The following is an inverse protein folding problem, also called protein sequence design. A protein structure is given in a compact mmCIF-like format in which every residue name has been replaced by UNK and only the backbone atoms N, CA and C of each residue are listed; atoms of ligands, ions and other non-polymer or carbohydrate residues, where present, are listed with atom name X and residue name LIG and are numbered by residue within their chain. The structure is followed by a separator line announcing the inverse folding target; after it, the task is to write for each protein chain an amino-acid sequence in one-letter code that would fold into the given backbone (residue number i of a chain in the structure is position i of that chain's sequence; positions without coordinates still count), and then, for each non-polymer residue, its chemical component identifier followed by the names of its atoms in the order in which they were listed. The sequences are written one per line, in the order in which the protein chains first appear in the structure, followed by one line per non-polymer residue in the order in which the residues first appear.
data_IF_833897725528
#
_entry.id   IF_833897725528
#
_cell.length_a   1.000
_cell.length_b   1.000
_cell.length_c   1.000
_cell.angle_alpha   90.00
_cell.angle_beta   90.00
_cell.angle_gamma   90.00
#
_symmetry.space_group_name_H-M   'P 1'
#
loop_
_entity.id
_entity.type
_entity.pdbx_description
1 polymer ?
#
# COMPACT_ATOMS: atom_id res chain seq x y z
N UNK A 1 -17.89 14.17 -9.40
CA UNK A 1 -17.91 13.36 -7.66
C UNK A 1 -16.78 13.61 -6.59
N UNK A 2 -16.81 13.81 -5.85
CA UNK A 2 -15.58 13.24 -4.55
C UNK A 2 -16.31 12.37 -4.53
N UNK A 3 -14.83 11.82 -3.91
CA UNK A 3 -14.96 9.92 -3.52
C UNK A 3 -14.67 10.54 -2.03
N UNK A 4 -15.54 9.76 -1.23
CA UNK A 4 -15.79 10.65 -0.11
C UNK A 4 -14.97 10.03 1.35
N UNK A 5 -14.45 8.64 0.84
CA UNK A 5 -13.72 7.75 1.24
C UNK A 5 -12.46 6.90 0.23
N UNK A 6 -11.12 7.21 0.92
CA UNK A 6 -10.69 5.59 0.55
C UNK A 6 -10.20 4.76 0.77
N UNK A 7 -10.77 3.29 1.47
CA UNK A 7 -10.05 2.09 1.74
C UNK A 7 -8.67 1.54 1.07
N UNK A 8 -7.56 1.18 1.42
CA UNK A 8 -7.30 0.77 1.02
C UNK A 8 -5.59 0.11 2.15
N UNK A 9 -4.80 -0.72 1.66
CA UNK A 9 -3.89 -1.14 2.23
C UNK A 9 -1.95 -0.13 1.49
N UNK A 10 -1.33 -0.11 3.36
CA UNK A 10 -0.20 0.76 2.56
C UNK A 10 0.43 -0.13 2.12
N UNK A 11 1.31 0.60 0.92
CA UNK A 11 2.71 -0.52 0.22
C UNK A 11 3.65 0.98 0.05
N UNK A 12 4.83 0.50 0.14
CA UNK A 12 6.46 0.95 -0.35
C UNK A 12 6.50 2.13 0.30
N UNK A 13 6.02 2.39 1.76
CA UNK A 13 6.20 3.94 2.98
C UNK A 13 7.55 4.42 2.46
N UNK A 14 7.78 5.31 1.95
CA UNK A 14 9.43 5.81 2.12
C UNK A 14 10.04 6.35 3.38
N UNK A 15 10.79 6.87 3.65
CA UNK A 15 11.60 7.97 4.74
C UNK A 15 10.71 8.89 4.25
N UNK A 16 10.94 9.46 5.02
CA UNK A 16 10.98 11.22 5.18
C UNK A 16 11.68 11.83 4.55
N UNK A 17 11.56 12.97 3.46
CA UNK A 17 12.44 13.66 2.42
C UNK A 17 12.53 14.95 2.85
N UNK A 18 13.38 15.85 2.32
CA UNK A 18 13.38 17.39 2.20
C UNK A 18 13.61 17.69 1.12
N UNK A 19 12.33 18.47 0.54
CA UNK A 19 12.37 19.47 -0.56
C UNK A 19 13.34 20.24 -0.75
N UNK A 20 13.89 21.14 -1.76
CA UNK A 20 14.74 22.17 -1.97
C UNK A 20 14.16 23.10 -1.11
N UNK A 21 12.61 23.20 -0.83
CA UNK A 21 12.37 24.65 -0.48
C UNK A 21 11.60 23.87 1.10
N UNK A 22 12.64 23.47 1.61
CA UNK A 22 12.69 23.19 2.98
C UNK A 22 11.15 22.18 3.57
N UNK A 23 10.56 21.81 2.86
CA UNK A 23 9.35 20.97 3.04
C UNK A 23 9.63 19.35 3.09
N UNK A 24 9.23 18.89 4.39
CA UNK A 24 8.96 17.92 4.55
C UNK A 24 8.04 17.33 3.87
N UNK A 25 8.12 15.76 3.25
CA UNK A 25 7.29 14.93 3.06
C UNK A 25 7.49 13.34 2.61
N UNK A 26 6.99 12.32 2.44
CA UNK A 26 6.93 11.20 2.50
C UNK A 26 5.81 10.46 0.83
N UNK A 27 6.38 9.76 0.44
CA UNK A 27 5.81 8.86 -0.18
C UNK A 27 5.20 7.36 -0.11
N UNK A 28 4.16 7.06 -0.61
CA UNK A 28 3.24 5.89 -0.54
C UNK A 28 2.47 5.22 -1.57
N UNK A 29 2.18 4.20 -1.84
CA UNK A 29 1.46 3.66 -2.80
C UNK A 29 0.08 3.07 -1.54
N UNK A 30 -1.16 3.17 -2.09
CA UNK A 30 -2.76 2.84 -1.92
C UNK A 30 -3.25 2.46 -2.47
N UNK A 31 -3.26 0.70 -2.51
CA UNK A 31 -4.03 -0.09 -3.05
C UNK A 31 -5.47 -0.39 -2.17
N UNK A 32 -6.28 -0.10 -2.91
CA UNK A 32 -7.61 0.01 -2.82
C UNK A 32 -8.17 -1.43 -3.57
N UNK A 33 -9.74 -1.89 -3.63
CA UNK A 33 -10.45 -2.40 -4.40
C UNK A 33 -10.38 -2.30 -5.88
N UNK A 34 -10.17 -1.11 -6.07
CA UNK A 34 -9.84 -1.15 -7.57
C UNK A 34 -8.56 -0.35 -8.44
N UNK A 35 -8.03 0.20 -7.48
CA UNK A 35 -6.66 0.82 -8.19
C UNK A 35 -5.60 0.59 -7.12
N UNK A 36 -4.29 1.41 -7.91
CA UNK A 36 -3.19 1.63 -6.84
C UNK A 36 -3.41 3.25 -6.99
N UNK A 37 -2.99 3.65 -6.14
CA UNK A 37 -3.22 5.32 -5.89
C UNK A 37 -1.25 5.77 -5.58
N UNK A 38 -0.84 6.46 -6.08
CA UNK A 38 0.64 6.66 -5.75
C UNK A 38 -0.18 8.23 -5.00
N UNK A 39 0.78 7.77 -3.16
CA UNK A 39 0.56 8.93 -2.36
C UNK A 39 1.76 9.67 -2.29
N UNK A 40 1.39 10.89 -2.30
CA UNK A 40 2.10 12.21 -1.76
C UNK A 40 1.40 12.46 -0.23
N UNK A 41 2.61 12.38 0.78
CA UNK A 41 2.12 12.91 2.05
C UNK A 41 2.83 14.02 2.98
N UNK A 42 2.72 15.31 2.98
CA UNK A 42 2.92 16.34 3.40
C UNK A 42 2.85 16.58 4.69
N UNK A 43 2.66 15.55 5.51
CA UNK A 43 2.54 15.82 6.69
C UNK A 43 3.22 14.98 7.85
N UNK A 44 4.88 14.93 7.91
CA UNK A 44 5.53 14.10 8.42
C UNK A 44 5.03 13.39 9.74
N UNK A 45 4.51 14.42 10.34
CA UNK A 45 3.83 13.96 12.13
C UNK A 45 2.82 12.29 11.58
N UNK A 46 2.47 12.49 10.57
CA UNK A 46 1.55 11.23 9.84
C UNK A 46 2.36 9.97 9.72
N UNK A 47 3.33 10.08 9.37
CA UNK A 47 4.48 8.95 8.96
C UNK A 47 4.54 7.86 10.15
N UNK A 48 4.44 7.75 11.02
CA UNK A 48 4.76 7.29 12.35
C UNK A 48 2.89 6.25 12.30
N UNK A 49 2.46 6.78 12.16
CA UNK A 49 0.79 6.65 11.75
C UNK A 49 0.80 5.17 10.89
N UNK A 50 1.05 5.83 9.41
CA UNK A 50 1.31 5.02 8.55
C UNK A 50 2.40 3.58 8.82
N UNK A 51 3.25 3.92 9.10
CA UNK A 51 4.35 3.02 9.67
C UNK A 51 3.66 1.55 10.53
N UNK A 52 3.10 2.45 11.64
CA UNK A 52 2.08 1.45 12.60
C UNK A 52 0.80 0.89 12.21
N UNK A 53 0.31 1.09 10.56
CA UNK A 53 -0.55 0.24 10.38
C UNK A 53 -0.38 -0.10 8.48
N UNK A 54 1.15 -0.44 8.41
CA UNK A 54 1.93 -1.09 7.27
C UNK A 54 0.90 -2.46 6.97
N UNK A 55 0.09 -3.08 8.17
CA UNK A 55 -0.58 -4.62 8.10
C UNK A 55 -1.85 -4.58 8.29
N UNK A 56 -2.24 -3.30 8.26
CA UNK A 56 -3.99 -3.00 8.07
C UNK A 56 -4.17 -2.53 7.10
N UNK A 57 -5.59 -2.59 6.70
CA UNK A 57 -6.24 -1.40 6.28
C UNK A 57 -6.74 -0.26 6.39
N UNK A 58 -6.40 1.65 5.65
CA UNK A 58 -6.74 2.77 5.89
C UNK A 58 -7.64 3.06 5.54
N UNK A 59 -8.45 3.50 6.53
CA UNK A 59 -9.72 4.62 5.92
C UNK A 59 -9.24 5.91 5.64
N UNK A 60 -9.34 6.69 4.57
CA UNK A 60 -8.32 7.97 4.38
C UNK A 60 -9.88 8.88 3.93
N UNK A 61 -9.89 10.03 4.74
CA UNK A 61 -10.94 11.13 4.34
C UNK A 61 -10.61 12.36 4.68
N UNK A 62 -11.05 12.85 3.42
CA UNK A 62 -10.41 14.91 3.39
C UNK A 62 -9.15 14.63 2.65
N UNK A 63 -8.91 13.81 1.92
CA UNK A 63 -7.97 14.14 0.35
C UNK A 63 -7.86 14.38 -0.36
N UNK A 64 -6.73 14.99 -1.67
CA UNK A 64 -6.84 15.39 -2.59
C UNK A 64 -6.61 14.59 -3.69
N UNK A 65 -6.98 14.43 -4.87
CA UNK A 65 -6.53 14.17 -5.97
C UNK A 65 -6.31 14.89 -6.82
N UNK A 66 -5.01 14.75 -7.49
CA UNK A 66 -4.08 15.75 -8.28
C UNK A 66 -3.76 15.15 -9.62
N UNK A 67 -3.93 15.05 -10.46
CA UNK A 67 -3.18 15.22 -11.77
C UNK A 67 -1.57 15.55 -11.58
N UNK A 68 -0.64 14.46 -11.77
CA UNK A 68 1.41 14.16 -11.96
C UNK A 68 0.84 14.88 -13.05
N UNK A 69 1.63 16.18 -13.33
CA UNK A 69 1.88 16.75 -14.71
C UNK A 69 2.78 15.69 -15.68
N UNK A 70 3.65 15.01 -14.87
CA UNK A 70 4.63 14.15 -15.53
C UNK A 70 4.32 12.97 -16.32
N UNK A 71 3.32 12.11 -15.69
CA UNK A 71 2.84 10.98 -15.67
C UNK A 71 1.08 11.11 -16.09
N UNK A 72 0.45 12.07 -16.16
CA UNK A 72 -0.62 12.28 -16.52
C UNK A 72 -1.86 11.20 -15.45
N UNK A 73 -1.44 10.83 -14.79
CA UNK A 73 -1.78 9.89 -13.57
C UNK A 73 -2.41 10.48 -12.63
N UNK A 74 -3.53 10.31 -11.85
CA UNK A 74 -4.19 10.71 -10.50
C UNK A 74 -3.25 10.64 -9.40
N UNK A 75 -2.50 11.25 -8.69
CA UNK A 75 -2.11 10.70 -7.03
C UNK A 75 -2.99 11.33 -5.88
N UNK A 76 -2.70 11.09 -5.05
CA UNK A 76 -3.45 11.12 -3.76
C UNK A 76 -2.31 12.04 -3.03
N UNK A 77 -3.00 13.07 -2.59
CA UNK A 77 -2.36 14.08 -1.53
C UNK A 77 -3.10 13.71 0.00
N UNK A 78 -2.06 13.70 0.65
CA UNK A 78 -2.18 13.94 1.62
C UNK A 78 -1.97 14.91 3.07
N UNK A 79 -2.45 15.63 3.38
CA UNK A 79 -2.49 16.88 3.99
C UNK A 79 -2.32 17.22 5.30
N UNK A 80 -2.07 17.99 6.43
CA UNK A 80 -2.86 17.97 7.78
C UNK A 80 -4.52 18.01 7.73
N UNK A 81 -5.21 18.26 7.19
CA UNK A 81 -6.55 18.12 7.19
C UNK A 81 -6.82 17.01 6.87
N UNK A 82 -6.30 16.07 6.07
CA UNK A 82 -6.85 14.28 6.16
C UNK A 82 -6.72 13.59 7.07
N UNK A 83 -7.26 12.81 7.17
CA UNK A 83 -8.10 11.99 8.19
C UNK A 83 -7.81 10.59 7.77
N UNK A 84 -6.78 10.06 8.93
CA UNK A 84 -6.48 8.53 8.27
C UNK A 84 -6.86 8.00 9.31
N UNK A 85 -8.23 7.14 9.63
CA UNK A 85 -9.22 6.23 10.34
C UNK A 85 -8.84 4.63 10.53
N UNK A 86 -9.67 3.97 10.76
CA UNK A 86 -9.94 2.49 10.78
C UNK A 86 -11.12 2.37 10.07
N UNK A 87 -11.39 1.44 9.01
CA UNK A 87 -12.12 0.97 7.58
C UNK A 87 -13.61 0.37 9.29
N UNK A 88 -14.56 0.76 9.07
CA UNK A 88 -15.83 0.91 10.16
C UNK A 88 -16.30 -0.31 9.85
N UNK A 89 -16.33 -1.06 8.57
CA UNK A 89 -16.50 -2.34 7.88
C UNK A 89 -14.92 -2.86 7.37
N UNK A 90 -15.06 -3.80 7.63
CA UNK A 90 -14.16 -4.95 7.10
C UNK A 90 -14.41 -5.71 5.93
N UNK A 91 -15.28 -4.45 4.72
CA UNK A 91 -14.69 -4.95 3.54
C UNK A 91 -13.64 -6.12 3.70
N UNK A 92 -12.93 -6.86 3.59
CA UNK A 92 -12.34 -7.80 2.66
C UNK A 92 -11.97 -7.21 1.41
N UNK A 93 -10.89 -6.03 1.58
CA UNK A 93 -10.74 -5.72 0.02
C UNK A 93 -10.28 -7.28 -0.99
N UNK A 94 -10.92 -7.75 -2.05
CA UNK A 94 -11.26 -8.65 -2.59
C UNK A 94 -9.38 -8.57 -2.68
N UNK A 95 -8.19 -8.49 -2.32
CA UNK A 95 -6.61 -8.62 -3.05
C UNK A 95 -7.02 -9.44 -4.04
N UNK A 96 -6.55 -9.23 -5.06
CA UNK A 96 -6.67 -9.63 -6.24
C UNK A 96 -6.11 -10.80 -5.68
N UNK A 97 -5.73 -12.03 -4.58
CA UNK A 97 -5.78 -13.55 -5.21
C UNK A 97 -5.46 -13.48 -6.85
N UNK A 98 -4.47 -12.73 -7.30
CA UNK A 98 -4.04 -13.95 -7.94
C UNK A 98 -3.40 -15.13 -7.36
N UNK A 99 -4.89 -16.46 -8.03
CA UNK A 99 -4.50 -17.36 -8.28
C UNK A 99 -3.33 -17.61 -8.63
N UNK A 100 -1.99 -17.47 -7.74
CA UNK A 100 -0.93 -18.01 -8.21
C UNK A 100 -0.50 -19.29 -8.08
N UNK A 101 -0.15 -20.16 -8.75
CA UNK A 101 -0.13 -21.57 -8.61
C UNK A 101 1.67 -21.82 -8.07
N UNK A 102 1.41 -22.14 -6.50
CA UNK A 102 2.29 -22.72 -5.38
C UNK A 102 2.79 -23.72 -6.47
N UNK A 103 4.53 -23.73 -6.12
CA UNK A 103 5.11 -25.05 -6.70
C UNK A 103 5.67 -25.75 -5.27
N UNK A 104 5.03 -26.98 -6.13
CA UNK A 104 5.35 -28.41 -5.00
C UNK A 104 6.67 -28.44 -4.83
N UNK A 105 7.37 -29.59 -3.88
CA UNK A 105 8.34 -29.52 -3.47
C UNK A 105 9.13 -30.22 -4.96
N UNK A 106 8.58 -31.44 -5.62
CA UNK A 106 8.82 -31.46 -6.45
C UNK A 106 9.34 -30.54 -7.90
N UNK A 107 8.54 -29.42 -8.45
CA UNK A 107 8.52 -28.84 -9.19
C UNK A 107 9.73 -27.88 -8.66
N UNK A 108 9.95 -27.61 -7.69
CA UNK A 108 11.60 -26.96 -7.57
C UNK A 108 12.67 -27.29 -7.92
N UNK A 109 12.41 -29.16 -7.59
CA UNK A 109 13.87 -29.78 -7.41
C UNK A 109 14.10 -29.93 -8.61
N UNK A 110 13.10 -30.30 -9.72
CA UNK A 110 13.14 -30.49 -11.12
C UNK A 110 13.44 -29.06 -11.85
N UNK A 111 13.23 -27.83 -11.64
CA UNK A 111 12.79 -26.93 -11.98
C UNK A 111 14.60 -26.34 -12.67
N UNK A 112 14.15 -24.87 -13.32
CA UNK A 112 15.68 -24.02 -13.43
C UNK A 112 16.29 -23.31 -12.39
N UNK A 113 17.84 -23.50 -12.36
CA UNK A 113 18.02 -21.97 -11.19
C UNK A 113 17.64 -20.70 -11.71
N UNK A 114 17.82 -20.30 -10.60
CA UNK A 114 17.63 -18.90 -10.59
C UNK A 114 15.71 -18.15 -10.88
N UNK A 115 15.22 -19.31 -11.06
CA UNK A 115 13.56 -18.70 -11.19
C UNK A 115 12.98 -18.35 -9.87
N UNK A 116 11.47 -17.16 -9.85
CA UNK A 116 10.78 -17.01 -8.89
C UNK A 116 9.60 -18.02 -8.66
N UNK A 117 9.81 -18.67 -7.29
CA UNK A 117 8.95 -19.37 -7.19
C UNK A 117 7.88 -19.25 -5.60
N UNK A 118 6.24 -19.28 -5.94
CA UNK A 118 6.00 -19.19 -4.53
C UNK A 118 5.38 -20.55 -3.86
N UNK A 119 5.67 -20.48 -2.71
CA UNK A 119 5.51 -21.24 -1.92
C UNK A 119 4.38 -20.91 -0.52
N UNK A 120 3.43 -22.44 -0.38
CA UNK A 120 2.54 -22.40 0.48
C UNK A 120 2.76 -23.14 1.01
N UNK A 121 2.96 -23.79 2.40
CA UNK A 121 3.02 -25.17 3.42
C UNK A 121 2.41 -25.08 5.16
N UNK A 122 2.29 -25.81 5.51
CA UNK A 122 2.11 -25.91 6.92
C UNK A 122 3.15 -26.09 7.87
N UNK A 123 4.09 -25.14 8.83
CA UNK A 123 4.63 -25.02 9.60
C UNK A 123 4.35 -26.23 10.83
N UNK A 124 5.27 -27.02 11.04
CA UNK A 124 4.77 -27.92 12.24
C UNK A 124 6.52 -27.09 13.36
N UNK A 125 5.98 -27.01 14.38
CA UNK A 125 7.19 -26.55 15.33
C UNK A 125 7.13 -27.80 16.32
N UNK A 126 8.46 -28.63 16.46
CA UNK A 126 8.74 -30.08 17.31
C UNK A 126 9.18 -29.08 18.76
N UNK A 127 8.28 -29.32 19.64
CA UNK A 127 8.78 -29.10 21.45
C UNK A 127 9.68 -29.48 21.77
#
# INVERSE_FOLDING_TARGET
MYQSSIIGYLHHLSPIKTSKNNNQYFDLKIQSSSNIYRTMCFSPEKHTTFKRKSSSPVKLTKFQLKKNERTSEQELVINKRTKVGDPIDYCAIKTQEKETKDASAQEILDGEINILVNICGRIIIDE
#
